data_IF_347904570490
#
_entry.id   IF_347904570490
#
_cell.length_a   1.000
_cell.length_b   1.000
_cell.length_c   1.000
_cell.angle_alpha   90.00
_cell.angle_beta   90.00
_cell.angle_gamma   90.00
#
_symmetry.space_group_name_H-M   'P 1'
#
loop_
_entity.id
_entity.type
_entity.pdbx_description
1 polymer ?
#
# COMPACT_ATOMS: atom_id res chain seq x y z
N UNK A 1 29.75 -4.66 2.04
CA UNK A 1 28.26 -4.58 2.28
C UNK A 1 27.51 -5.38 3.05
N UNK A 2 26.93 -4.32 4.07
CA UNK A 2 26.34 -5.21 5.08
C UNK A 2 25.15 -6.11 4.45
N UNK A 3 24.13 -6.89 5.40
CA UNK A 3 23.21 -7.99 4.97
C UNK A 3 21.97 -7.86 5.95
N UNK A 4 21.21 -7.84 5.18
CA UNK A 4 19.71 -7.87 6.05
C UNK A 4 18.69 -9.07 5.80
N UNK A 5 18.32 -9.70 6.73
CA UNK A 5 17.07 -10.52 6.94
C UNK A 5 15.68 -9.58 6.33
N UNK A 6 15.20 -10.11 5.22
CA UNK A 6 13.93 -9.78 5.83
C UNK A 6 12.59 -10.98 5.78
N UNK A 7 11.62 -10.15 6.71
CA UNK A 7 11.24 -11.43 7.13
C UNK A 7 9.77 -10.64 6.39
N UNK A 8 8.97 -11.41 5.65
CA UNK A 8 7.56 -10.98 4.80
C UNK A 8 6.80 -11.83 4.39
N UNK A 9 5.83 -12.22 5.44
CA UNK A 9 5.14 -13.49 5.09
C UNK A 9 4.77 -14.01 3.40
N UNK A 10 3.92 -13.10 3.30
CA UNK A 10 3.50 -12.62 1.61
C UNK A 10 4.83 -12.21 1.03
N UNK A 11 4.72 -12.38 -0.11
CA UNK A 11 6.05 -12.39 -0.97
C UNK A 11 5.74 -13.00 -2.32
N UNK A 12 6.28 -12.46 -3.98
CA UNK A 12 5.97 -12.86 -4.97
C UNK A 12 5.90 -14.35 -5.00
N UNK A 13 4.65 -15.05 -5.73
CA UNK A 13 3.96 -14.36 -6.86
C UNK A 13 2.80 -13.78 -6.12
N UNK A 14 2.16 -13.58 -4.65
CA UNK A 14 1.82 -13.42 -3.60
C UNK A 14 1.47 -11.84 -3.97
N UNK A 15 -0.25 -11.22 -4.39
CA UNK A 15 -0.50 -10.06 -4.64
C UNK A 15 -1.12 -9.36 -3.40
N UNK A 16 0.28 -9.38 -2.03
CA UNK A 16 -0.45 -9.12 -0.90
C UNK A 16 0.28 -7.27 -0.73
N UNK A 17 -0.88 -6.66 0.19
CA UNK A 17 -0.15 -4.85 -0.09
C UNK A 17 1.07 -5.08 0.38
N UNK A 18 1.04 -5.46 1.60
CA UNK A 18 2.01 -5.39 2.75
C UNK A 18 3.63 -5.88 2.21
N UNK A 19 3.85 -6.90 0.72
CA UNK A 19 5.13 -7.18 0.17
C UNK A 19 5.71 -5.87 -0.67
N UNK A 20 4.85 -5.42 -1.08
CA UNK A 20 4.94 -4.00 -1.75
C UNK A 20 6.26 -3.57 -1.67
N UNK A 21 6.11 -2.78 0.02
CA UNK A 21 7.47 -2.11 0.37
C UNK A 21 8.98 -3.02 -0.29
N UNK A 22 9.23 -4.42 0.34
CA UNK A 22 10.49 -5.00 -0.37
C UNK A 22 10.00 -5.54 -1.34
N UNK A 23 9.23 -5.32 -1.96
CA UNK A 23 9.51 -5.68 -3.71
C UNK A 23 10.34 -4.63 -4.52
N UNK A 24 9.89 -3.65 -4.26
CA UNK A 24 10.12 -2.45 -4.71
C UNK A 24 11.56 -1.70 -4.01
N UNK A 25 12.20 -2.42 -3.53
CA UNK A 25 13.36 -2.03 -2.94
C UNK A 25 14.82 -2.48 -2.76
N UNK A 26 14.28 -4.54 -3.25
CA UNK A 26 15.20 -4.82 -3.57
C UNK A 26 15.93 -4.75 -4.70
N UNK A 27 15.93 -3.77 -5.78
CA UNK A 27 16.83 -3.66 -6.65
C UNK A 27 18.05 -2.60 -6.08
N UNK A 28 17.87 -2.23 -5.51
CA UNK A 28 18.04 -0.69 -4.86
C UNK A 28 19.18 -0.64 -3.60
N UNK A 29 19.16 -1.55 -2.81
CA UNK A 29 19.58 -2.09 -1.68
C UNK A 29 21.05 -1.68 -2.14
N UNK A 30 21.58 -2.59 -3.24
CA UNK A 30 22.97 -2.57 -3.22
C UNK A 30 24.13 -1.51 -3.74
N UNK A 31 22.93 -0.07 -4.45
CA UNK A 31 23.11 1.09 -3.85
C UNK A 31 23.50 1.92 -2.96
N UNK A 32 23.43 1.10 -1.63
CA UNK A 32 23.33 2.05 -0.31
C UNK A 32 24.32 0.34 0.19
N UNK A 33 25.11 -0.04 0.03
CA UNK A 33 26.04 -1.42 0.10
C UNK A 33 25.33 -1.93 1.50
N UNK A 34 23.83 -2.63 0.82
CA UNK A 34 23.13 -3.42 1.33
C UNK A 34 23.12 -4.71 0.46
N UNK A 35 22.81 -5.83 0.92
CA UNK A 35 22.37 -7.03 0.51
C UNK A 35 21.12 -7.56 1.08
N UNK A 36 20.36 -8.05 0.70
CA UNK A 36 18.89 -8.68 1.05
C UNK A 36 18.79 -10.32 0.91
N UNK A 37 18.28 -11.24 1.79
CA UNK A 37 17.78 -12.35 1.55
C UNK A 37 16.27 -12.26 2.14
N UNK A 38 15.18 -13.08 1.90
CA UNK A 38 13.69 -12.99 2.06
C UNK A 38 13.43 -14.27 2.83
N UNK A 39 12.51 -14.42 3.74
CA UNK A 39 12.22 -15.15 4.37
C UNK A 39 10.55 -15.37 4.20
N UNK A 40 9.53 -15.91 3.59
CA UNK A 40 8.25 -15.84 3.73
C UNK A 40 7.99 -17.67 3.34
N UNK A 41 6.12 -17.45 3.86
CA UNK A 41 5.19 -18.42 3.56
C UNK A 41 5.43 -19.48 2.10
N UNK A 42 5.70 -20.48 1.80
CA UNK A 42 5.10 -21.46 0.64
C UNK A 42 4.04 -20.79 -0.24
N UNK A 43 3.90 -20.80 -1.33
CA UNK A 43 2.64 -20.59 -2.11
C UNK A 43 1.47 -21.42 -1.84
N UNK A 44 1.88 -22.75 -1.73
CA UNK A 44 0.54 -23.64 -1.45
C UNK A 44 0.16 -23.87 0.09
N UNK A 45 0.39 -22.90 1.16
CA UNK A 45 -0.05 -22.46 2.67
C UNK A 45 -0.61 -21.36 2.78
N UNK A 46 -0.61 -20.09 1.50
CA UNK A 46 -0.88 -19.18 1.48
C UNK A 46 -2.51 -19.17 0.57
N UNK A 47 -3.46 -17.94 1.36
CA UNK A 47 -4.84 -17.93 0.41
C UNK A 47 -4.83 -16.54 -0.29
N UNK A 48 -3.88 -16.01 -0.60
CA UNK A 48 -3.50 -14.93 -0.88
C UNK A 48 -4.02 -15.07 -2.85
N UNK A 49 -4.19 -13.68 -3.37
CA UNK A 49 -4.25 -13.69 -5.23
C UNK A 49 -3.16 -13.90 -5.35
N UNK A 50 -2.49 -14.36 -6.54
CA UNK A 50 -1.39 -14.37 -7.19
C UNK A 50 -1.59 -13.45 -8.26
N UNK A 51 -0.30 -13.07 -8.55
CA UNK A 51 0.34 -12.10 -9.56
C UNK A 51 1.67 -12.84 -10.43
N UNK A 52 1.84 -13.69 -11.32
CA UNK A 52 3.09 -14.56 -11.39
C UNK A 52 4.14 -13.44 -11.94
N UNK A 53 3.58 -12.41 -13.10
CA UNK A 53 4.58 -11.27 -13.24
C UNK A 53 5.03 -10.79 -12.39
N UNK A 54 4.20 -10.82 -10.92
CA UNK A 54 5.42 -9.83 -10.17
C UNK A 54 6.70 -10.27 -10.03
N UNK A 55 6.92 -11.55 -10.25
CA UNK A 55 8.16 -12.35 -10.48
C UNK A 55 9.38 -11.18 -11.07
N UNK A 56 8.73 -11.14 -12.39
CA UNK A 56 9.40 -10.40 -13.05
C UNK A 56 10.68 -8.85 -12.58
N UNK A 57 9.59 -8.33 -11.46
CA UNK A 57 10.21 -6.82 -11.08
C UNK A 57 11.42 -7.52 -9.85
N UNK A 58 11.88 -8.76 -9.53
CA UNK A 58 12.53 -9.27 -8.40
C UNK A 58 14.18 -9.41 -8.90
N UNK A 59 14.67 -8.66 -8.82
CA UNK A 59 16.64 -9.11 -8.90
C UNK A 59 16.66 -10.69 -9.08
N UNK A 60 17.26 -11.48 -9.94
CA UNK A 60 17.32 -12.81 -9.74
C UNK A 60 18.34 -13.49 -9.17
N UNK A 61 19.19 -12.02 -8.87
CA UNK A 61 20.17 -12.52 -7.47
C UNK A 61 19.79 -12.64 -6.06
N UNK A 62 18.72 -12.15 -5.88
CA UNK A 62 17.95 -12.23 -4.57
C UNK A 62 17.41 -13.85 -4.19
N UNK A 63 17.55 -14.44 -3.01
CA UNK A 63 17.76 -15.25 -2.65
C UNK A 63 16.16 -15.61 -1.31
N UNK A 64 15.35 -16.49 -2.05
CA UNK A 64 14.19 -16.40 -1.31
C UNK A 64 13.74 -17.84 -1.10
N UNK A 65 13.79 -17.52 0.33
CA UNK A 65 13.77 -18.80 1.84
C UNK A 65 12.48 -18.78 1.53
N UNK A 66 11.70 -20.35 1.41
CA UNK A 66 10.08 -20.24 1.85
C UNK A 66 10.05 -21.57 2.98
N UNK A 67 9.23 -21.13 3.86
CA UNK A 67 9.02 -21.51 4.92
C UNK A 67 7.56 -22.34 5.05
N UNK A 68 6.93 -23.17 5.29
CA UNK A 68 6.17 -24.32 6.03
C UNK A 68 4.92 -23.45 7.16
N UNK A 69 3.06 -23.51 6.66
CA UNK A 69 2.66 -23.36 7.36
C UNK A 69 1.91 -24.27 8.34
N UNK A 70 0.95 -24.58 8.55
CA UNK A 70 0.08 -24.93 9.73
C UNK A 70 -0.66 -25.51 8.57
N UNK A 71 -1.61 -26.42 8.16
CA UNK A 71 -2.58 -26.10 7.25
C UNK A 71 -3.96 -25.19 7.84
N UNK A 72 -4.13 -24.44 6.94
CA UNK A 72 -5.26 -23.29 7.72
C UNK A 72 -7.11 -24.31 7.90
N UNK A 73 -7.25 -25.34 7.18
CA UNK A 73 -8.60 -25.89 7.27
C UNK A 73 -8.39 -26.88 9.09
N UNK A 74 -7.10 -26.97 9.47
CA UNK A 74 -7.37 -27.66 11.05
C UNK A 74 -7.11 -26.76 12.07
N UNK A 75 -6.21 -25.29 11.59
CA UNK A 75 -5.61 -24.69 12.68
C UNK A 75 -6.82 -23.10 12.37
N UNK A 76 -7.60 -23.21 11.59
CA UNK A 76 -8.40 -21.88 11.81
C UNK A 76 -9.98 -22.49 12.93
N UNK A 77 -10.16 -23.46 13.33
CA UNK A 77 -11.54 -23.71 14.13
C UNK A 77 -10.78 -23.28 15.61
N UNK A 78 -9.25 -23.22 15.48
CA UNK A 78 -9.03 -22.36 16.92
C UNK A 78 -8.34 -21.09 17.00
N UNK A 79 -8.43 -20.85 16.28
CA UNK A 79 -8.44 -19.09 15.83
C UNK A 79 -7.12 -18.77 15.22
N UNK A 80 -6.63 -19.77 15.14
CA UNK A 80 -5.30 -19.85 14.27
C UNK A 80 -5.32 -19.71 12.69
N UNK A 81 -6.05 -18.50 12.55
CA UNK A 81 -6.63 -18.18 10.89
C UNK A 81 -4.96 -17.08 10.54
N UNK A 82 -4.39 -16.87 11.09
CA UNK A 82 -3.22 -15.99 10.50
C UNK A 82 -2.15 -16.78 9.58
N UNK A 83 -1.73 -16.25 8.83
CA UNK A 83 -0.42 -17.08 8.23
C UNK A 83 0.61 -17.33 9.08
N UNK A 84 0.85 -15.57 9.57
CA UNK A 84 1.83 -15.47 10.68
C UNK A 84 1.54 -16.14 11.55
N UNK A 85 0.55 -16.82 12.80
CA UNK A 85 0.52 -17.65 13.63
C UNK A 85 0.84 -18.65 13.32
N UNK A 86 0.34 -19.50 12.26
CA UNK A 86 0.88 -20.61 11.85
C UNK A 86 1.83 -21.23 11.10
N UNK A 87 2.53 -20.32 10.87
CA UNK A 87 4.19 -20.27 10.47
C UNK A 87 5.11 -19.79 11.51
N UNK A 88 4.95 -19.56 12.52
CA UNK A 88 5.45 -19.30 13.84
C UNK A 88 7.22 -20.03 14.13
N UNK A 89 6.41 -21.55 14.02
CA UNK A 89 7.40 -22.68 13.90
C UNK A 89 8.10 -23.20 13.31
N UNK A 90 7.69 -23.11 11.96
CA UNK A 90 8.75 -22.93 11.20
C UNK A 90 9.46 -21.74 10.38
N UNK A 91 8.97 -20.39 10.68
CA UNK A 91 10.15 -19.38 10.81
C UNK A 91 11.27 -19.63 11.84
N UNK A 92 10.91 -19.54 13.01
CA UNK A 92 11.75 -19.83 14.25
C UNK A 92 12.70 -20.99 13.94
N UNK A 93 12.14 -22.49 13.70
CA UNK A 93 13.14 -23.40 12.82
C UNK A 93 13.95 -23.03 11.62
N UNK A 94 13.46 -22.08 10.20
CA UNK A 94 14.42 -22.19 9.62
C UNK A 94 15.39 -21.12 9.89
N UNK A 95 14.78 -19.93 10.80
CA UNK A 95 15.64 -18.83 10.59
C UNK A 95 16.96 -19.09 11.81
N UNK A 96 16.54 -19.90 12.68
CA UNK A 96 17.78 -20.54 13.56
C UNK A 96 19.07 -21.38 12.85
N UNK A 97 18.11 -21.76 11.70
CA UNK A 97 19.31 -22.28 10.86
C UNK A 97 19.89 -21.86 9.86
N UNK A 98 19.50 -20.70 9.39
CA UNK A 98 20.25 -19.95 8.77
C UNK A 98 21.00 -18.93 9.33
N UNK A 99 20.45 -18.26 10.64
CA UNK A 99 21.53 -17.49 11.37
C UNK A 99 22.54 -18.61 11.73
N UNK A 100 22.76 -19.47 12.19
CA UNK A 100 23.84 -20.50 12.38
C UNK A 100 25.42 -20.55 11.11
N UNK A 101 24.65 -20.71 9.99
CA UNK A 101 24.80 -20.76 8.81
C UNK A 101 25.59 -19.72 8.01
N UNK A 102 24.74 -18.45 7.83
CA UNK A 102 24.86 -17.41 7.42
C UNK A 102 25.43 -15.92 8.50
N UNK A 103 26.17 -14.96 8.38
CA UNK A 103 26.10 -13.76 9.31
C UNK A 103 24.72 -12.83 8.32
N UNK A 104 24.32 -11.60 9.15
CA UNK A 104 23.23 -11.08 9.28
C UNK A 104 23.46 -9.85 9.87
N UNK A 105 23.46 -8.51 9.44
CA UNK A 105 23.88 -7.28 10.56
C UNK A 105 22.47 -6.54 10.67
N UNK A 106 21.08 -7.45 10.11
CA UNK A 106 20.05 -6.54 10.64
C UNK A 106 18.68 -7.70 10.46
N UNK A 107 17.72 -7.89 11.05
CA UNK A 107 16.48 -8.63 10.83
C UNK A 107 15.41 -6.99 10.72
N UNK A 108 14.89 -7.45 9.29
CA UNK A 108 13.73 -6.36 8.71
C UNK A 108 12.29 -7.50 8.91
N UNK A 109 11.17 -6.67 9.36
CA UNK A 109 9.88 -7.30 9.75
C UNK A 109 9.42 -6.48 9.07
N UNK A 110 8.96 -6.47 7.57
CA UNK A 110 8.25 -5.87 6.39
C UNK A 110 7.29 -6.24 6.46
N UNK A 111 5.53 -6.59 6.85
CA UNK A 111 4.21 -7.01 6.93
C UNK A 111 3.18 -6.43 7.72
N UNK A 112 2.14 -6.89 7.26
CA UNK A 112 1.19 -6.56 8.18
C UNK A 112 0.28 -7.77 8.96
N UNK A 113 1.64 -8.79 8.61
CA UNK A 113 1.09 -10.20 9.43
C UNK A 113 2.00 -9.83 10.90
N UNK A 114 1.60 -9.31 11.56
CA UNK A 114 2.39 -9.06 12.67
C UNK A 114 2.76 -9.35 13.92
N UNK A 115 2.31 -10.55 14.10
CA UNK A 115 2.67 -11.49 15.24
C UNK A 115 3.76 -12.62 15.13
N UNK A 116 4.46 -12.21 13.46
CA UNK A 116 5.68 -12.80 13.47
C UNK A 116 6.57 -12.23 14.06
N UNK A 117 6.42 -10.48 14.03
CA UNK A 117 7.53 -9.89 15.06
C UNK A 117 7.83 -10.17 16.22
N UNK A 118 6.57 -10.89 16.89
CA UNK A 118 6.81 -11.41 18.16
C UNK A 118 8.32 -12.50 18.54
N UNK A 119 9.37 -13.09 16.69
CA UNK A 119 10.19 -13.87 17.29
C UNK A 119 11.30 -12.94 17.56
N UNK A 120 11.50 -11.40 16.86
CA UNK A 120 12.29 -10.04 17.08
C UNK A 120 13.20 -10.59 18.25
N UNK A 121 12.84 -9.91 19.31
CA UNK A 121 13.59 -10.57 21.22
C UNK A 121 14.02 -11.72 20.61
N UNK A 122 13.21 -12.97 20.39
CA UNK A 122 14.07 -14.17 20.72
C UNK A 122 15.20 -14.27 19.79
N UNK A 123 15.46 -14.02 18.93
CA UNK A 123 16.74 -13.88 17.59
C UNK A 123 17.47 -12.95 18.27
N UNK A 124 17.14 -11.47 18.47
CA UNK A 124 18.25 -10.73 19.43
C UNK A 124 18.72 -11.21 19.99
N UNK A 125 17.99 -11.73 21.39
CA UNK A 125 18.93 -12.24 22.65
C UNK A 125 19.70 -13.34 22.29
N UNK A 126 19.66 -14.60 21.22
CA UNK A 126 20.07 -15.82 20.59
C UNK A 126 21.45 -15.44 20.02
N UNK A 127 21.49 -14.77 19.49
CA UNK A 127 21.96 -14.29 17.60
C UNK A 127 22.85 -12.76 18.05
N UNK A 128 22.18 -11.93 18.96
CA UNK A 128 23.07 -10.81 18.86
C UNK A 128 22.43 -9.53 17.79
N UNK A 129 21.78 -9.86 16.89
CA UNK A 129 21.59 -9.26 15.83
C UNK A 129 20.04 -8.17 16.25
N UNK A 130 20.14 -7.19 15.56
CA UNK A 130 19.35 -5.74 15.64
C UNK A 130 17.90 -6.39 14.98
N UNK A 131 16.78 -5.86 15.28
CA UNK A 131 15.83 -5.73 14.30
C UNK A 131 14.78 -4.51 14.27
N UNK A 132 14.28 -4.20 12.96
CA UNK A 132 13.44 -3.14 12.69
C UNK A 132 12.40 -3.81 12.73
N UNK A 133 10.80 -2.85 12.95
CA UNK A 133 9.85 -3.98 12.99
C UNK A 133 9.05 -2.11 11.45
N UNK A 134 8.48 -2.75 10.43
CA UNK A 134 8.00 -1.61 9.67
C UNK A 134 6.58 -1.97 9.75
N UNK A 135 5.84 -0.92 10.84
CA UNK A 135 4.22 -0.50 10.73
C UNK A 135 3.37 0.15 9.44
N UNK A 136 3.16 -0.71 8.43
CA UNK A 136 2.29 -0.63 7.59
C UNK A 136 0.64 -0.28 7.92
N UNK A 137 0.52 -1.14 8.95
CA UNK A 137 -0.95 -0.29 9.35
C UNK A 137 -1.02 -0.81 11.20
N UNK A 138 -1.51 -0.32 11.57
CA UNK A 138 -1.80 0.07 13.39
C UNK A 138 -2.11 -1.80 13.85
N UNK A 139 -1.56 -2.27 14.18
CA UNK A 139 -1.07 -3.39 15.00
C UNK A 139 -2.19 -3.90 16.21
N UNK A 140 -1.94 -3.31 17.33
CA UNK A 140 -3.12 -3.24 18.07
C UNK A 140 -3.46 -1.87 18.04
N UNK A 141 -5.08 -2.07 17.60
CA UNK A 141 -6.06 -0.94 17.87
C UNK A 141 -7.64 -1.28 18.76
N UNK A 142 -8.18 -0.45 19.42
CA UNK A 142 -9.21 -0.59 20.07
C UNK A 142 -10.36 -0.01 19.11
N UNK A 143 -10.26 0.26 17.86
CA UNK A 143 -11.32 0.77 16.88
C UNK A 143 -12.62 -0.21 16.23
N UNK A 144 -12.69 -1.66 17.14
CA UNK A 144 -13.73 -2.61 16.82
C UNK A 144 -14.67 -2.27 18.42
N UNK A 145 -13.97 -1.84 19.37
CA UNK A 145 -14.17 -2.23 20.81
C UNK A 145 -15.21 -1.17 21.37
N UNK A 146 -15.40 0.07 19.84
CA UNK A 146 -16.60 0.49 20.34
C UNK A 146 -17.75 0.30 19.27
N UNK A 147 -17.63 -0.76 18.33
CA UNK A 147 -18.60 -1.48 17.23
C UNK A 147 -19.50 -2.50 18.31
N UNK A 148 -20.79 -2.58 17.77
CA UNK A 148 -21.78 -3.44 18.54
C UNK A 148 -20.96 -4.58 17.38
N UNK A 149 -21.52 -5.69 17.78
CA UNK A 149 -20.57 -7.39 18.00
C UNK A 149 -20.85 -7.94 16.31
N UNK A 150 -22.07 -7.25 15.64
CA UNK A 150 -22.17 -7.75 14.38
C UNK A 150 -21.45 -7.09 13.71
N UNK A 151 -21.27 -5.63 13.69
CA UNK A 151 -19.68 -4.99 13.04
C UNK A 151 -18.58 -5.15 13.56
N UNK A 152 -18.21 -6.44 14.62
CA UNK A 152 -16.88 -6.67 14.15
C UNK A 152 -16.36 -7.64 13.68
N UNK A 153 -15.09 -8.30 12.88
CA UNK A 153 -14.92 -9.25 12.25
C UNK A 153 -15.29 -10.82 13.14
N UNK A 154 -14.97 -11.84 12.66
CA UNK A 154 -15.29 -13.28 13.26
C UNK A 154 -14.17 -13.55 13.66
N UNK A 155 -13.94 -13.99 15.50
CA UNK A 155 -13.34 -14.06 16.18
C UNK A 155 -12.49 -12.80 17.04
N UNK A 156 -13.02 -11.83 16.28
CA UNK A 156 -12.11 -10.77 16.87
C UNK A 156 -11.82 -10.85 18.44
N UNK A 157 -12.56 -10.95 19.38
CA UNK A 157 -12.01 -11.75 20.89
C UNK A 157 -10.87 -12.34 20.73
N UNK A 158 -9.98 -13.01 19.70
CA UNK A 158 -8.56 -13.62 19.62
C UNK A 158 -7.53 -12.90 19.21
N UNK A 159 -7.88 -12.12 17.78
CA UNK A 159 -7.13 -11.49 17.27
C UNK A 159 -6.64 -10.28 18.45
N UNK A 160 -7.84 -9.61 19.26
CA UNK A 160 -7.66 -8.24 19.56
C UNK A 160 -6.99 -8.96 21.22
N UNK A 161 -6.79 -10.19 21.77
CA UNK A 161 -6.01 -10.53 22.62
C UNK A 161 -4.55 -10.75 22.28
N UNK A 162 -4.76 -12.10 21.08
CA UNK A 162 -3.82 -11.76 20.66
C UNK A 162 -2.08 -10.83 20.44
N UNK A 163 -2.66 -10.02 19.71
CA UNK A 163 -2.31 -8.77 19.55
C UNK A 163 -2.14 -8.18 20.49
N UNK A 164 -2.44 -7.69 21.10
CA UNK A 164 -2.77 -6.81 22.85
C UNK A 164 -1.17 -7.57 23.42
N UNK A 165 -1.16 -9.00 23.14
CA UNK A 165 0.00 -9.78 24.18
C UNK A 165 1.25 -9.60 23.01
N UNK A 166 0.91 -9.75 21.82
CA UNK A 166 2.14 -10.03 21.12
C UNK A 166 2.71 -8.66 20.72
N UNK A 167 2.09 -7.41 20.73
CA UNK A 167 2.99 -5.96 20.38
C UNK A 167 3.59 -5.65 21.14
N UNK A 168 3.43 -5.92 22.91
CA UNK A 168 4.19 -5.35 23.83
C UNK A 168 5.84 -6.14 23.37
N UNK A 169 5.42 -7.68 23.14
CA UNK A 169 6.96 -8.50 23.14
C UNK A 169 7.43 -7.89 21.74
N UNK A 170 7.18 -7.77 20.66
CA UNK A 170 7.71 -7.41 19.75
C UNK A 170 8.25 -5.94 19.70
N UNK A 171 7.78 -5.06 20.46
CA UNK A 171 8.34 -3.81 20.93
C UNK A 171 9.53 -3.68 22.27
N UNK A 172 9.60 -4.89 22.93
CA UNK A 172 10.08 -4.39 24.03
C UNK A 172 11.63 -4.53 23.57
N UNK A 173 12.19 -4.54 23.24
CA UNK A 173 13.73 -4.92 22.60
C UNK A 173 13.78 -3.97 20.77
N UNK A 174 12.94 -4.08 20.24
CA UNK A 174 13.01 -3.38 19.03
C UNK A 174 14.49 -2.78 18.83
N UNK A 175 15.10 -2.22 17.87
CA UNK A 175 15.88 -1.49 17.76
C UNK A 175 15.84 -0.18 16.75
N UNK A 176 14.86 -0.11 15.84
CA UNK A 176 14.16 0.81 15.30
C UNK A 176 13.34 0.41 14.48
N UNK A 177 11.88 1.61 14.27
CA UNK A 177 10.85 1.66 13.97
C UNK A 177 10.37 2.30 12.74
N UNK A 178 10.02 1.62 11.46
CA UNK A 178 9.84 1.93 10.41
C UNK A 178 8.18 1.94 10.21
N UNK A 179 7.83 3.48 9.68
CA UNK A 179 6.26 3.12 9.27
C UNK A 179 5.62 4.15 8.38
N UNK A 180 4.51 3.91 7.91
CA UNK A 180 3.41 4.95 6.47
C UNK A 180 3.16 5.97 7.21
N UNK A 181 3.34 6.09 8.06
CA UNK A 181 2.84 7.68 8.98
C UNK A 181 2.92 7.89 10.48
N UNK A 182 3.65 9.04 10.72
CA UNK A 182 3.96 9.43 11.70
C UNK A 182 3.09 9.65 12.96
N UNK A 183 1.63 8.93 12.24
CA UNK A 183 0.60 9.10 13.22
C UNK A 183 0.63 7.80 14.34
N UNK A 184 1.26 6.53 13.43
CA UNK A 184 1.27 5.19 14.00
C UNK A 184 2.39 4.99 14.51
N UNK A 185 3.64 6.06 14.64
CA UNK A 185 4.55 5.94 15.55
C UNK A 185 4.15 6.67 17.06
N UNK A 186 3.92 7.47 16.50
CA UNK A 186 3.22 8.47 17.87
C UNK A 186 2.39 7.49 19.06
N UNK A 187 1.68 6.82 18.21
CA UNK A 187 0.93 5.73 18.73
C UNK A 187 1.29 4.89 19.66
N UNK A 188 2.71 4.78 19.14
CA UNK A 188 3.24 3.85 19.50
C UNK A 188 4.14 4.10 20.83
N UNK A 189 4.59 5.12 20.47
CA UNK A 189 5.34 6.00 21.39
C UNK A 189 4.55 5.70 22.29
N UNK A 190 3.19 6.92 22.55
CA UNK A 190 1.90 6.69 23.38
C UNK A 190 1.98 5.36 24.51
N UNK A 191 2.02 4.31 23.85
CA UNK A 191 1.92 3.27 24.77
C UNK A 191 3.06 2.63 25.19
N UNK A 192 4.06 2.97 24.56
CA UNK A 192 5.63 2.20 24.73
C UNK A 192 6.45 3.64 25.19
N UNK A 193 6.79 4.28 25.97
CA UNK A 193 7.62 5.54 25.72
C UNK A 193 9.24 5.38 25.69
N UNK A 194 9.63 4.22 26.10
CA UNK A 194 11.13 3.62 26.06
C UNK A 194 11.40 4.02 23.68
N UNK A 195 10.24 3.30 23.23
CA UNK A 195 10.48 3.98 22.24
C UNK A 195 11.08 5.21 21.45
N UNK A 196 10.34 6.13 22.00
CA UNK A 196 10.89 7.70 21.63
C UNK A 196 12.29 7.78 21.52
N UNK A 197 13.63 6.82 22.08
CA UNK A 197 14.77 7.01 22.14
C UNK A 197 15.36 6.11 21.22
N UNK A 198 14.41 5.58 20.04
CA UNK A 198 14.71 4.71 19.03
C UNK A 198 15.23 5.40 17.59
N UNK A 199 15.86 4.70 16.79
CA UNK A 199 16.09 5.75 15.66
C UNK A 199 14.02 5.06 15.00
N UNK A 200 13.67 6.18 14.29
CA UNK A 200 12.31 5.80 13.41
C UNK A 200 12.36 6.95 12.56
N UNK A 201 11.73 5.93 11.10
CA UNK A 201 11.68 6.69 10.02
C UNK A 201 9.90 6.48 9.44
N UNK A 202 9.35 7.51 8.99
CA UNK A 202 8.01 7.61 8.00
C UNK A 202 8.10 7.70 6.99
N UNK A 203 8.07 6.40 5.95
CA UNK A 203 8.23 6.04 4.61
C UNK A 203 7.00 5.62 4.67
N UNK A 204 6.61 6.23 3.24
CA UNK A 204 5.70 5.85 2.51
C UNK A 204 5.86 4.98 1.49
N UNK A 205 4.85 4.23 0.32
CA UNK A 205 5.16 3.65 -0.50
C UNK A 205 5.75 4.37 -1.29
N UNK A 206 6.74 3.72 -2.46
CA UNK A 206 7.15 4.48 -3.39
C UNK A 206 6.45 4.22 -4.53
N UNK A 207 6.74 5.05 -5.61
CA UNK A 207 6.46 4.64 -6.78
C UNK A 207 7.77 3.97 -7.99
N UNK A 208 7.44 3.03 -8.48
CA UNK A 208 8.33 2.04 -8.69
C UNK A 208 8.27 1.82 -10.58
N UNK A 209 9.19 2.39 -11.35
CA UNK A 209 9.16 2.87 -12.55
C UNK A 209 9.29 1.56 -13.17
N UNK A 210 9.46 0.42 -12.81
CA UNK A 210 10.14 -1.17 -13.57
C UNK A 210 8.35 -1.46 -13.18
N UNK A 211 7.37 -1.50 -12.49
CA UNK A 211 5.91 -1.66 -12.66
C UNK A 211 5.47 -1.09 -13.80
N UNK A 212 5.56 0.02 -14.26
CA UNK A 212 5.06 0.24 -15.73
C UNK A 212 5.73 -0.50 -17.16
N UNK A 213 7.00 -0.40 -16.96
CA UNK A 213 7.66 -1.07 -17.75
C UNK A 213 7.45 -2.50 -18.08
N UNK A 214 7.04 -3.24 -17.07
CA UNK A 214 6.55 -4.54 -16.92
C UNK A 214 5.29 -4.79 -17.61
N UNK A 215 4.17 -3.99 -16.94
CA UNK A 215 3.14 -3.95 -17.80
C UNK A 215 2.73 -3.18 -19.02
N UNK A 216 3.83 -2.34 -19.62
CA UNK A 216 3.88 -1.96 -20.92
C UNK A 216 4.48 -3.11 -21.90
N UNK A 217 5.19 -3.79 -21.38
CA UNK A 217 6.05 -5.35 -21.93
C UNK A 217 4.78 -6.39 -22.16
N UNK A 218 4.10 -6.19 -21.27
CA UNK A 218 2.85 -7.79 -21.06
C UNK A 218 1.68 -7.07 -21.55
N UNK A 219 1.49 -5.85 -22.09
CA UNK A 219 -0.01 -5.18 -22.69
C UNK A 219 -1.08 -6.54 -23.29
N UNK A 220 -0.44 -7.22 -24.20
CA UNK A 220 -1.25 -8.03 -24.91
C UNK A 220 -1.65 -9.27 -24.00
N UNK A 221 -1.32 -9.44 -22.90
CA UNK A 221 -1.54 -10.84 -21.82
C UNK A 221 -2.41 -9.93 -21.16
N UNK A 222 -2.22 -8.66 -20.90
CA UNK A 222 -2.84 -7.94 -19.52
C UNK A 222 -4.14 -7.91 -20.15
N UNK A 223 -5.18 -7.53 -19.74
CA UNK A 223 -6.75 -7.22 -19.84
C UNK A 223 -7.25 -5.86 -19.23
N UNK A 224 -8.08 -5.10 -20.25
CA UNK A 224 -8.86 -3.56 -19.64
C UNK A 224 -10.06 -4.26 -19.00
N UNK A 225 -10.31 -3.60 -17.76
CA UNK A 225 -11.70 -3.58 -17.22
C UNK A 225 -12.68 -2.94 -17.85
N UNK A 226 -12.23 -2.41 -19.11
CA UNK A 226 -13.58 -1.41 -19.73
C UNK A 226 -13.22 -1.81 -20.89
N UNK A 227 -14.60 -1.47 -21.82
CA UNK A 227 -14.53 -0.88 -23.34
C UNK A 227 -13.80 0.48 -23.53
N UNK A 228 -12.56 0.37 -24.05
CA UNK A 228 -11.79 1.07 -24.55
C UNK A 228 -11.91 1.56 -26.22
N UNK A 229 -13.25 2.10 -25.99
CA UNK A 229 -13.40 2.65 -27.99
C UNK A 229 -13.41 4.08 -27.90
N UNK A 230 -12.61 4.19 -28.94
CA UNK A 230 -11.63 5.44 -29.51
C UNK A 230 -13.10 6.73 -29.52
N UNK A 231 -14.27 6.03 -29.50
CA UNK A 231 -15.42 6.97 -29.56
C UNK A 231 -15.50 7.99 -28.45
N UNK A 232 -15.26 7.33 -27.00
CA UNK A 232 -15.40 7.73 -25.62
C UNK A 232 -13.79 7.98 -25.10
N UNK A 233 -14.09 9.05 -23.87
CA UNK A 233 -12.73 9.60 -23.37
C UNK A 233 -12.71 8.85 -21.46
N UNK A 234 -11.88 8.13 -21.23
CA UNK A 234 -12.34 7.26 -20.16
C UNK A 234 -11.30 7.39 -19.38
N UNK A 235 -12.15 7.76 -18.62
CA UNK A 235 -11.30 8.39 -16.81
C UNK A 235 -11.40 7.28 -16.00
N UNK A 236 -10.36 6.88 -15.77
CA UNK A 236 -10.25 5.70 -14.86
C UNK A 236 -9.59 5.82 -13.51
N UNK A 237 -10.80 5.07 -12.26
CA UNK A 237 -10.27 4.89 -10.88
C UNK A 237 -9.71 3.39 -10.65
N UNK A 238 -8.53 2.61 -10.17
CA UNK A 238 -8.66 1.60 -9.38
C UNK A 238 -8.27 1.65 -8.05
N UNK A 239 -8.94 1.05 -7.55
CA UNK A 239 -8.64 0.70 -6.01
C UNK A 239 -9.82 0.87 -4.97
N UNK A 240 -9.81 0.31 -3.85
CA UNK A 240 -10.99 0.61 -2.78
C UNK A 240 -11.63 1.60 -3.14
N UNK A 241 -12.86 1.28 -3.33
CA UNK A 241 -14.58 2.07 -3.24
C UNK A 241 -15.14 2.27 -1.86
N UNK A 242 -15.80 2.44 -1.39
CA UNK A 242 -16.73 2.51 -0.30
C UNK A 242 -17.61 3.71 0.26
N UNK A 243 -18.49 3.50 1.02
CA UNK A 243 -19.51 4.76 1.10
C UNK A 243 -19.00 6.35 2.11
N UNK A 244 -17.50 6.00 2.12
CA UNK A 244 -16.26 7.15 3.29
C UNK A 244 -15.61 7.81 1.67
N UNK A 245 -15.65 7.38 0.49
CA UNK A 245 -15.43 7.94 -0.62
C UNK A 245 -16.44 8.51 -1.64
N UNK A 246 -17.67 8.13 -1.47
CA UNK A 246 -19.40 8.60 -1.70
C UNK A 246 -18.67 10.25 -2.12
N UNK A 247 -18.45 11.17 -1.17
CA UNK A 247 -18.70 12.54 -1.45
C UNK A 247 -17.79 12.97 -2.55
N UNK A 248 -16.63 12.42 -2.63
CA UNK A 248 -15.62 12.62 -3.47
C UNK A 248 -16.36 12.27 -5.24
N UNK A 249 -16.50 11.23 -5.24
CA UNK A 249 -17.57 10.43 -6.29
C UNK A 249 -18.74 11.26 -6.93
N UNK A 250 -19.37 11.68 -5.59
CA UNK A 250 -20.55 12.56 -5.37
C UNK A 250 -19.99 14.43 -6.53
N UNK A 251 -19.30 14.43 -5.98
CA UNK A 251 -18.90 15.94 -6.51
C UNK A 251 -17.92 16.00 -8.08
N UNK A 252 -17.61 14.88 -7.95
CA UNK A 252 -17.14 14.24 -9.63
C UNK A 252 -18.24 14.54 -10.54
N UNK A 253 -19.35 13.50 -10.35
CA UNK A 253 -20.16 13.21 -11.36
C UNK A 253 -21.26 14.43 -10.91
N UNK A 254 -21.60 15.36 -10.14
CA UNK A 254 -22.46 16.43 -10.22
C UNK A 254 -21.30 17.78 -11.01
N UNK A 255 -20.09 17.76 -11.27
CA UNK A 255 -19.55 18.63 -12.17
C UNK A 255 -19.44 18.22 -13.71
N UNK A 256 -19.70 16.66 -13.34
CA UNK A 256 -20.06 16.19 -15.06
C UNK A 256 -21.75 16.49 -15.29
N UNK A 257 -22.51 16.21 -14.71
CA UNK A 257 -23.81 16.42 -14.97
C UNK A 257 -24.12 18.07 -15.07
N UNK A 258 -23.02 19.22 -14.94
CA UNK A 258 -22.63 20.29 -15.01
C UNK A 258 -22.74 20.73 -16.43
N UNK A 259 -21.53 19.87 -16.95
CA UNK A 259 -21.01 19.70 -17.80
C UNK A 259 -21.86 19.37 -19.04
N UNK A 260 -22.15 18.63 -19.05
CA UNK A 260 -23.76 17.43 -19.52
C UNK A 260 -24.53 19.10 -20.10
N UNK A 261 -25.22 20.01 -19.20
CA UNK A 261 -26.22 20.67 -19.35
C UNK A 261 -25.73 22.01 -20.10
N UNK A 262 -23.94 22.05 -19.75
CA UNK A 262 -23.38 23.34 -20.64
C UNK A 262 -22.90 23.21 -22.12
N UNK A 263 -22.57 22.18 -22.22
CA UNK A 263 -22.02 21.18 -23.36
C UNK A 263 -22.13 19.65 -23.67
N UNK A 264 -23.06 19.13 -23.68
CA UNK A 264 -23.97 17.91 -24.25
C UNK A 264 -23.03 17.27 -25.22
N UNK A 265 -22.45 17.92 -26.20
CA UNK A 265 -22.05 17.60 -27.21
C UNK A 265 -20.38 16.63 -27.13
N UNK A 266 -19.74 17.52 -26.20
CA UNK A 266 -18.67 16.99 -25.89
C UNK A 266 -18.32 15.97 -24.32
N UNK A 267 -19.68 16.59 -23.24
CA UNK A 267 -19.64 15.76 -22.47
C UNK A 267 -20.20 14.59 -22.40
N UNK A 268 -20.45 14.29 -23.42
CA UNK A 268 -21.59 12.95 -23.68
C UNK A 268 -20.66 11.81 -23.89
N UNK A 269 -19.39 12.69 -24.41
CA UNK A 269 -18.46 11.03 -24.68
C UNK A 269 -17.41 10.90 -23.65
N UNK A 270 -17.42 10.99 -22.25
CA UNK A 270 -16.68 11.03 -20.98
C UNK A 270 -17.26 9.39 -20.64
N UNK A 271 -16.54 8.62 -20.42
CA UNK A 271 -16.87 7.60 -19.13
C UNK A 271 -16.14 7.58 -17.97
N UNK A 272 -16.66 7.07 -17.08
CA UNK A 272 -15.82 6.74 -15.96
C UNK A 272 -15.74 5.39 -15.29
N UNK A 273 -14.65 4.76 -15.08
CA UNK A 273 -14.27 3.57 -14.46
C UNK A 273 -13.84 3.35 -13.76
N UNK A 274 -14.65 2.67 -12.58
CA UNK A 274 -14.45 2.45 -10.70
C UNK A 274 -13.50 1.14 -10.58
N UNK A 275 -12.61 0.93 -10.28
CA UNK A 275 -12.23 -1.08 -11.09
C UNK A 275 -11.41 -1.29 -9.79
N UNK A 276 -11.86 -2.77 -9.06
CA UNK A 276 -11.61 -3.04 -8.10
C UNK A 276 -11.69 -2.23 -6.49
N UNK A 277 -13.35 -2.55 -6.49
CA UNK A 277 -13.80 -1.00 -5.25
C UNK A 277 -14.01 -1.76 -4.34
N UNK A 278 -14.21 -3.62 -4.52
CA UNK A 278 -14.35 -4.15 -2.64
C UNK A 278 -13.21 -5.02 -2.37
N UNK A 279 -13.48 -5.66 -1.60
CA UNK A 279 -12.35 -6.34 -0.52
C UNK A 279 -13.75 -7.68 -0.47
N UNK A 280 -14.55 -7.58 -0.82
CA UNK A 280 -15.65 -8.81 -0.60
C UNK A 280 -15.15 -9.83 -1.27
N UNK A 281 -15.42 -11.28 -0.78
CA UNK A 281 -15.44 -12.45 -1.79
C UNK A 281 -15.64 -11.96 -3.10
N UNK A 282 -15.25 -13.08 -4.05
CA UNK A 282 -15.09 -12.74 -6.04
C UNK A 282 -16.85 -12.81 -6.18
N UNK A 283 -17.53 -11.84 -6.90
CA UNK A 283 -19.09 -11.65 -7.20
C UNK A 283 -19.88 -11.27 -6.02
N UNK A 284 -19.55 -11.01 -4.80
CA UNK A 284 -20.28 -10.63 -3.78
C UNK A 284 -20.10 -9.21 -3.39
N UNK A 285 -19.00 -8.44 -3.85
CA UNK A 285 -18.99 -6.90 -3.53
C UNK A 285 -20.21 -5.89 -3.73
N UNK A 286 -20.71 -4.88 -3.28
CA UNK A 286 -21.61 -4.11 -3.26
C UNK A 286 -20.99 -2.84 -4.25
N UNK A 287 -21.70 -2.60 -5.02
CA UNK A 287 -21.30 -1.29 -5.81
C UNK A 287 -21.53 0.00 -5.59
N UNK A 288 -20.98 0.49 -4.54
CA UNK A 288 -20.93 1.14 -3.60
C UNK A 288 -21.19 2.92 -4.31
N UNK A 289 -19.83 3.28 -5.56
CA UNK A 289 -19.98 4.07 -6.26
C UNK A 289 -20.82 4.66 -7.64
N UNK A 290 -20.92 3.68 -8.03
CA UNK A 290 -22.43 3.26 -9.04
C UNK A 290 -23.47 3.66 -8.21
N UNK A 291 -24.10 3.29 -7.19
CA UNK A 291 -25.23 3.87 -6.79
C UNK A 291 -25.08 5.39 -6.47
N UNK A 292 -23.59 6.23 -6.51
CA UNK A 292 -23.94 7.57 -6.77
C UNK A 292 -24.73 7.66 -8.01
N UNK A 293 -23.87 7.62 -8.99
CA UNK A 293 -24.09 7.89 -10.31
C UNK A 293 -25.65 7.73 -10.75
N UNK A 294 -26.68 6.57 -9.99
CA UNK A 294 -27.71 6.06 -10.47
C UNK A 294 -28.49 7.07 -9.54
N UNK A 295 -28.07 7.27 -8.09
CA UNK A 295 -29.22 9.07 -7.82
C UNK A 295 -28.83 10.09 -8.44
N UNK A 296 -27.92 10.40 -8.75
CA UNK A 296 -27.91 11.45 -10.61
C UNK A 296 -28.22 11.54 -11.38
N UNK A 297 -28.89 10.03 -11.74
CA UNK A 297 -29.40 10.09 -13.15
C UNK A 297 -28.19 10.29 -14.35
N UNK A 298 -26.90 9.53 -14.13
CA UNK A 298 -25.79 9.58 -14.87
C UNK A 298 -25.27 8.08 -15.08
N UNK A 299 -25.82 7.14 -14.45
CA UNK A 299 -25.88 5.52 -14.41
C UNK A 299 -25.09 5.35 -15.85
N UNK A 300 -25.52 5.55 -16.80
CA UNK A 300 -24.88 5.14 -18.46
C UNK A 300 -23.67 5.71 -18.76
N UNK A 301 -23.27 6.36 -17.96
CA UNK A 301 -21.81 6.59 -17.97
C UNK A 301 -20.76 6.25 -17.17
N UNK A 302 -21.07 5.99 -16.18
CA UNK A 302 -20.44 4.74 -14.62
C UNK A 302 -20.13 3.61 -15.07
N UNK A 303 -19.73 2.84 -14.99
CA UNK A 303 -18.79 1.37 -14.75
C UNK A 303 -18.48 1.08 -13.70
N UNK A 304 -18.74 -0.10 -12.43
CA UNK A 304 -18.14 -0.40 -11.30
C UNK A 304 -17.89 -1.58 -11.52
N UNK A 305 -16.66 -2.36 -11.64
CA UNK A 305 -16.27 -3.82 -10.95
C UNK A 305 -15.44 -3.42 -9.44
N UNK A 306 -16.44 -4.09 -9.09
CA UNK A 306 -16.25 -4.39 -7.60
C UNK A 306 -15.13 -5.66 -7.50
N UNK A 307 -15.23 -6.50 -8.26
CA UNK A 307 -13.80 -7.49 -8.01
C UNK A 307 -12.47 -7.04 -8.25
N UNK A 308 -11.45 -7.46 -7.45
CA UNK A 308 -10.14 -6.92 -7.81
C UNK A 308 -9.68 -7.86 -9.09
N UNK A 309 -8.71 -7.27 -9.24
CA UNK A 309 -8.32 -7.47 -10.71
C UNK A 309 -6.79 -7.47 -10.42
N UNK A 310 -5.46 -8.26 -11.31
CA UNK A 310 -4.27 -7.88 -10.69
C UNK A 310 -3.86 -7.07 -10.48
N UNK A 311 -2.25 -6.93 -10.22
CA UNK A 311 -1.22 -5.91 -9.61
C UNK A 311 -1.59 -5.33 -10.90
N UNK A 312 -0.22 -5.89 -12.19
CA UNK A 312 -0.25 -5.73 -13.34
C UNK A 312 -1.67 -4.92 -14.06
N UNK A 313 -2.82 -5.69 -14.41
CA UNK A 313 -3.55 -5.11 -15.08
C UNK A 313 -4.21 -3.73 -14.46
N UNK A 314 -3.48 -3.70 -12.84
CA UNK A 314 -4.25 -2.31 -12.13
C UNK A 314 -3.34 -1.07 -13.20
N UNK A 315 -2.10 -1.55 -13.31
CA UNK A 315 -1.39 -0.42 -13.65
C UNK A 315 -1.24 -0.40 -15.07
N UNK A 316 -1.84 -1.46 -16.07
CA UNK A 316 -2.15 -1.21 -17.56
C UNK A 316 -3.48 -0.61 -17.74
N UNK A 317 -4.64 -0.63 -16.63
CA UNK A 317 -5.88 0.03 -16.90
C UNK A 317 -5.58 1.42 -16.71
N UNK A 318 -4.67 1.88 -15.91
CA UNK A 318 -3.79 3.25 -15.67
C UNK A 318 -3.31 3.62 -17.10
N UNK A 319 -2.59 3.13 -17.46
CA UNK A 319 -1.89 3.53 -18.56
C UNK A 319 -2.77 3.79 -19.73
N UNK A 320 -3.96 2.81 -19.99
CA UNK A 320 -4.95 2.96 -21.02
C UNK A 320 -5.61 4.06 -21.19
N UNK A 321 -5.77 4.73 -20.05
CA UNK A 321 -6.64 5.74 -19.94
C UNK A 321 -6.25 6.98 -20.75
N UNK A 322 -7.73 7.71 -20.99
CA UNK A 322 -7.28 9.13 -21.16
C UNK A 322 -6.95 9.88 -19.99
N UNK A 323 -7.50 10.03 -18.82
CA UNK A 323 -7.34 10.69 -17.78
C UNK A 323 -7.57 9.76 -16.23
N UNK A 324 -7.23 10.08 -15.59
CA UNK A 324 -7.08 9.49 -14.01
C UNK A 324 -7.82 10.45 -13.00
N UNK A 325 -8.86 9.90 -12.00
CA UNK A 325 -9.28 9.80 -11.30
C UNK A 325 -9.05 9.55 -9.69
N UNK A 326 -8.98 10.63 -8.46
CA UNK A 326 -8.72 9.54 -7.57
C UNK A 326 -9.80 10.02 -6.48
N UNK A 327 -10.19 9.44 -5.72
CA UNK A 327 -11.30 9.43 -4.77
C UNK A 327 -10.52 9.87 -3.60
N UNK A 328 -10.78 10.54 -2.69
CA UNK A 328 -10.11 11.05 -0.91
C UNK A 328 -11.51 11.19 -0.01
N UNK A 329 -11.09 11.48 1.07
CA UNK A 329 -11.72 11.14 2.15
C UNK A 329 -11.46 13.01 2.72
N UNK A 330 -12.87 13.26 3.80
CA UNK A 330 -13.01 14.44 4.37
C UNK A 330 -11.73 14.50 5.44
N UNK A 331 -11.04 13.37 5.83
CA UNK A 331 -10.24 13.49 7.33
C UNK A 331 -8.70 13.67 6.65
N UNK A 332 -7.77 14.40 7.17
CA UNK A 332 -6.41 14.87 6.71
C UNK A 332 -5.69 13.61 7.04
N UNK A 333 -5.85 12.68 7.85
CA UNK A 333 -5.19 11.91 8.09
C UNK A 333 -5.12 10.63 7.39
N UNK A 334 -5.78 11.04 6.12
CA UNK A 334 -5.67 10.17 4.66
C UNK A 334 -4.70 10.22 3.78
N UNK A 335 -3.80 9.09 4.11
CA UNK A 335 -2.78 8.69 3.28
C UNK A 335 -3.54 7.61 2.14
N UNK A 336 -2.63 8.26 0.94
CA UNK A 336 -3.38 7.70 -0.49
C UNK A 336 -1.80 7.06 -1.44
N UNK A 337 -1.14 6.00 -1.25
CA UNK A 337 0.33 5.65 -1.43
C UNK A 337 0.04 5.18 -2.72
N UNK A 338 -1.35 4.87 -3.14
CA UNK A 338 -1.27 5.11 -4.34
C UNK A 338 -1.41 6.05 -5.66
N UNK A 339 -1.25 7.08 -5.05
CA UNK A 339 -0.73 7.93 -5.95
C UNK A 339 0.18 8.39 -6.95
N UNK A 340 1.50 7.51 -6.16
CA UNK A 340 2.61 7.94 -7.24
C UNK A 340 2.70 6.77 -8.09
N UNK A 341 2.27 5.37 -8.62
CA UNK A 341 1.78 5.07 -9.66
C UNK A 341 1.06 5.70 -10.79
N UNK A 342 -0.04 6.38 -10.30
CA UNK A 342 -0.92 7.37 -10.87
C UNK A 342 0.09 8.41 -11.92
N UNK A 343 0.82 9.23 -10.84
CA UNK A 343 1.64 10.56 -11.58
C UNK A 343 2.62 9.76 -12.54
N UNK A 344 3.36 8.57 -11.97
CA UNK A 344 3.93 7.84 -12.98
C UNK A 344 3.22 7.48 -14.04
N UNK A 345 2.59 7.41 -14.33
CA UNK A 345 1.40 7.07 -15.89
C UNK A 345 1.60 8.38 -16.85
N UNK A 346 1.89 9.34 -16.37
CA UNK A 346 1.88 10.79 -16.60
C UNK A 346 0.95 11.51 -17.28
N UNK A 347 -0.61 10.79 -17.08
CA UNK A 347 -2.12 10.73 -17.42
C UNK A 347 -2.08 12.11 -16.76
N UNK A 348 -3.28 12.86 -17.21
CA UNK A 348 -3.95 13.79 -16.58
C UNK A 348 -4.78 13.46 -15.74
N UNK A 349 -4.56 13.80 -14.00
CA UNK A 349 -4.76 13.13 -12.66
C UNK A 349 -5.73 14.43 -12.40
N UNK A 350 -7.31 13.78 -11.67
CA UNK A 350 -8.21 14.65 -11.11
C UNK A 350 -8.19 14.25 -9.44
N UNK A 351 -7.79 14.90 -8.44
CA UNK A 351 -7.57 14.20 -6.73
C UNK A 351 -8.74 15.19 -6.24
N UNK A 352 -9.78 14.39 -5.96
CA UNK A 352 -10.91 15.18 -5.17
C UNK A 352 -10.52 14.69 -3.56
N UNK A 353 -10.13 15.63 -2.66
CA UNK A 353 -9.12 15.32 -1.27
C UNK A 353 -9.62 16.54 -0.62
N UNK A 354 -9.22 16.51 1.27
CA UNK A 354 -9.01 16.97 2.10
C UNK A 354 -7.72 17.27 1.48
N UNK A 355 -7.22 19.44 1.43
CA UNK A 355 -6.10 19.54 1.33
C UNK A 355 -4.87 19.98 1.89
N UNK A 356 -5.32 19.25 3.32
CA UNK A 356 -4.89 19.29 4.67
C UNK A 356 -4.03 17.32 4.58
N UNK A 357 -4.30 16.91 3.64
CA UNK A 357 -3.85 15.82 3.48
C UNK A 357 -2.21 15.43 2.79
N UNK A 358 -1.50 14.78 3.05
CA UNK A 358 -0.09 14.61 2.59
C UNK A 358 -0.34 13.75 1.40
N UNK A 359 -1.32 13.59 0.71
CA UNK A 359 -1.85 12.95 -0.51
C UNK A 359 -2.49 14.03 -1.00
N UNK A 360 -2.86 15.04 -1.22
CA UNK A 360 -2.79 16.49 -1.44
C UNK A 360 -1.98 16.75 -1.96
N UNK A 361 -0.87 17.30 -0.86
CA UNK A 361 0.19 18.30 -1.04
C UNK A 361 1.34 17.28 -1.60
N UNK A 362 1.13 16.49 -1.87
CA UNK A 362 2.39 15.38 -2.46
C UNK A 362 2.16 15.64 -3.98
N UNK A 363 0.54 15.66 -4.47
CA UNK A 363 0.18 16.18 -5.63
C UNK A 363 0.51 17.48 -6.08
N UNK A 364 0.03 18.36 -5.50
CA UNK A 364 0.64 19.99 -5.58
C UNK A 364 1.70 20.32 -5.59
N UNK A 365 2.65 19.78 -4.88
CA UNK A 365 3.87 19.59 -4.82
C UNK A 365 4.67 19.17 -5.71
N UNK A 366 4.36 18.24 -6.13
CA UNK A 366 4.92 17.45 -7.24
C UNK A 366 4.43 18.24 -8.64
N UNK A 367 3.42 19.53 -8.67
CA UNK A 367 3.03 19.56 -9.83
C UNK A 367 2.03 18.47 -10.66
N UNK A 368 1.75 17.69 -9.91
CA UNK A 368 1.60 16.43 -10.56
C UNK A 368 -0.16 16.14 -11.16
N UNK A 369 -1.06 17.29 -11.08
CA UNK A 369 -2.50 16.95 -11.22
C UNK A 369 -3.48 18.27 -10.76
N UNK A 370 -4.51 18.29 -11.26
CA UNK A 370 -5.71 18.90 -10.59
C UNK A 370 -5.96 18.54 -9.25
N UNK A 371 -6.03 19.29 -8.05
CA UNK A 371 -6.15 18.76 -6.39
C UNK A 371 -8.18 19.75 -6.57
N UNK A 372 -9.08 19.18 -6.13
CA UNK A 372 -9.94 19.69 -5.39
C UNK A 372 -10.40 19.43 -4.20
N UNK A 373 -10.50 20.58 -3.64
CA UNK A 373 -11.14 20.33 -2.08
C UNK A 373 -12.29 19.74 -1.81
N UNK A 374 -12.56 18.77 -1.24
CA UNK A 374 -13.88 17.82 -0.85
C UNK A 374 -14.22 18.90 -0.11
N UNK A 375 -14.00 19.50 0.77
CA UNK A 375 -14.10 20.03 2.12
C UNK A 375 -14.92 22.13 0.79
N UNK A 376 -14.72 22.05 0.41
CA UNK A 376 -15.12 23.44 -0.20
C UNK A 376 -15.79 23.28 -1.76
N UNK A 377 -16.92 23.20 -1.84
CA UNK A 377 -17.93 22.43 -2.75
C UNK A 377 -17.78 23.39 -3.48
N UNK A 378 -17.67 25.09 -4.07
CA UNK A 378 -17.59 26.12 -4.96
C UNK A 378 -16.29 25.79 -5.91
N UNK A 379 -15.05 26.20 -4.93
CA UNK A 379 -14.12 25.75 -5.88
C UNK A 379 -13.52 24.41 -6.10
N UNK A 380 -14.39 23.41 -5.72
CA UNK A 380 -13.93 22.05 -6.27
C UNK A 380 -14.59 21.71 -7.43
N UNK A 381 -15.98 22.43 -7.50
CA UNK A 381 -16.79 22.27 -8.93
C UNK A 381 -15.91 22.95 -10.01
N UNK A 382 -15.48 24.49 -9.51
CA UNK A 382 -14.71 24.86 -10.23
C UNK A 382 -13.59 23.98 -11.35
N UNK A 383 -12.85 23.27 -10.28
CA UNK A 383 -11.77 22.29 -10.56
C UNK A 383 -12.29 21.32 -11.39
N UNK A 384 -13.35 20.75 -10.74
CA UNK A 384 -13.65 19.51 -11.63
C UNK A 384 -14.37 19.80 -12.91
N UNK A 385 -15.11 21.04 -12.99
CA UNK A 385 -15.45 21.20 -14.55
C UNK A 385 -14.47 21.46 -15.35
N UNK A 386 -13.34 22.55 -15.15
CA UNK A 386 -12.07 22.74 -15.64
C UNK A 386 -11.67 21.27 -16.12
N UNK A 387 -11.78 20.31 -15.69
CA UNK A 387 -10.72 19.59 -15.42
C UNK A 387 -11.33 18.40 -16.65
N UNK A 388 -12.79 18.17 -16.81
CA UNK A 388 -13.88 17.17 -17.25
C UNK A 388 -14.01 18.04 -18.48
N UNK A 389 -13.70 19.39 -18.48
CA UNK A 389 -13.87 20.05 -19.77
C UNK A 389 -12.76 19.70 -20.62
N UNK A 390 -11.34 19.96 -20.16
CA UNK A 390 -10.04 19.63 -20.65
C UNK A 390 -10.18 18.43 -21.35
N UNK A 391 -10.48 17.06 -20.71
CA UNK A 391 -10.68 15.80 -21.16
C UNK A 391 -11.68 15.83 -22.19
N UNK A 392 -12.44 16.47 -22.12
CA UNK A 392 -14.03 16.28 -23.29
C UNK A 392 -13.14 17.17 -24.55
N UNK A 393 -12.90 18.12 -24.24
CA UNK A 393 -12.62 18.92 -25.67
C UNK A 393 -11.09 18.29 -26.16
N UNK A 394 -10.44 17.54 -25.60
CA UNK A 394 -8.58 17.00 -25.59
C UNK A 394 -7.93 18.16 -25.63
N UNK A 395 -8.11 19.71 -24.47
CA UNK A 395 -7.69 20.48 -24.86
C UNK A 395 -6.52 20.28 -23.59
N UNK A 396 -6.90 18.90 -22.78
CA UNK A 396 -5.90 18.90 -21.16
C UNK A 396 -4.41 18.72 -21.62
N UNK A 397 -3.42 19.48 -21.34
CA UNK A 397 -2.27 18.81 -21.67
C UNK A 397 -1.71 17.90 -20.82
N UNK A 398 -1.03 17.37 -21.09
CA UNK A 398 0.38 16.51 -19.66
C UNK A 398 0.78 17.32 -18.48
N UNK A 399 0.08 16.61 -17.45
CA UNK A 399 1.16 17.01 -16.39
C UNK A 399 2.16 17.58 -16.53
N UNK A 400 2.47 18.84 -15.73
CA UNK A 400 4.30 19.41 -16.18
C UNK A 400 4.87 18.76 -14.37
N UNK A 401 4.65 17.89 -14.60
CA UNK A 401 5.17 17.21 -13.13
C UNK A 401 6.59 17.59 -12.48
N UNK A 402 6.89 18.34 -11.54
CA UNK A 402 8.05 18.66 -11.14
C UNK A 402 8.85 16.78 -10.34
N UNK A 403 9.74 16.53 -11.78
CA UNK A 403 9.98 15.19 -11.18
C UNK A 403 11.62 15.11 -10.03
N UNK A 404 11.92 16.72 -9.95
CA UNK A 404 12.91 17.00 -8.68
C UNK A 404 11.92 16.36 -7.31
N UNK A 405 10.69 17.57 -7.50
CA UNK A 405 10.20 17.14 -5.95
C UNK A 405 9.30 15.34 -6.05
N UNK A 406 9.20 15.03 -6.56
CA UNK A 406 9.21 13.71 -6.91
C UNK A 406 9.75 12.63 -6.29
N UNK A 407 11.45 12.69 -6.91
CA UNK A 407 12.63 12.07 -6.89
C UNK A 407 12.38 11.39 -5.13
N UNK A 408 12.03 11.91 -4.31
CA UNK A 408 11.84 11.67 -3.05
C UNK A 408 10.81 10.40 -2.64
N UNK A 409 9.55 9.91 -3.55
CA UNK A 409 8.70 9.19 -3.50
C UNK A 409 9.22 7.73 -4.73
N UNK A 410 10.03 7.95 -5.27
CA UNK A 410 10.36 7.10 -5.98
C UNK A 410 11.21 5.89 -5.38
N UNK A 411 11.14 4.11 -5.52
CA UNK A 411 11.58 3.36 -4.80
C UNK A 411 12.69 3.70 -4.21
N UNK A 412 13.91 4.03 -5.22
CA UNK A 412 15.44 4.36 -4.84
C UNK A 412 15.75 5.33 -3.83
N UNK A 413 14.78 6.02 -3.64
CA UNK A 413 14.85 7.40 -2.71
C UNK A 413 14.43 7.07 -1.51
N UNK A 414 13.65 5.96 -1.41
CA UNK A 414 12.36 5.46 -0.03
C UNK A 414 13.39 3.98 0.49
N UNK A 415 14.18 3.46 -0.20
CA UNK A 415 15.25 2.40 -0.36
C UNK A 415 17.04 2.82 0.47
N UNK A 416 17.16 4.73 -0.02
CA UNK A 416 18.46 5.06 0.73
C UNK A 416 17.35 5.24 2.02
N UNK A 417 16.47 6.21 2.58
CA UNK A 417 16.07 6.35 3.97
C UNK A 417 15.85 4.69 4.32
N UNK A 418 15.21 3.86 3.88
CA UNK A 418 15.31 2.71 5.05
C UNK A 418 16.90 2.25 5.05
N UNK A 419 17.82 2.28 4.29
CA UNK A 419 19.03 2.04 4.41
C UNK A 419 19.52 2.48 5.41
N UNK A 420 19.11 4.30 5.53
CA UNK A 420 20.02 4.70 6.77
C UNK A 420 19.17 5.03 8.69
N UNK A 421 17.74 4.23 8.45
CA UNK A 421 17.27 3.76 9.19
C UNK A 421 18.17 2.44 9.93
N UNK A 422 18.50 1.78 9.03
CA UNK A 422 19.03 0.02 9.21
C UNK A 422 20.46 0.63 10.06
N UNK A 423 21.40 1.46 9.22
CA UNK A 423 22.29 2.02 9.95
C UNK A 423 22.33 2.51 11.15
N UNK A 424 22.03 3.85 11.27
CA UNK A 424 21.15 4.21 12.55
C UNK A 424 21.00 3.01 13.80
N UNK A 425 19.85 1.94 13.15
CA UNK A 425 19.32 1.06 14.08
C UNK A 425 20.90 0.13 14.85
N UNK A 426 21.53 -0.45 13.83
CA UNK A 426 23.17 -1.21 14.23
C UNK A 426 23.72 -0.04 14.94
N UNK A 427 23.70 1.31 14.45
CA UNK A 427 24.80 1.89 15.55
C UNK A 427 24.02 1.78 16.73
N UNK A 428 23.28 2.56 17.35
CA UNK A 428 22.25 2.32 18.48
C UNK A 428 22.11 1.36 19.27
N UNK A 429 21.98 0.08 18.47
CA UNK A 429 22.34 -1.52 19.44
C UNK A 429 23.51 -1.49 19.49
N UNK A 430 24.44 -1.00 18.71
CA UNK A 430 26.11 -1.75 19.08
C UNK A 430 26.34 -1.11 20.49
N UNK A 431 26.12 1.03 20.41
CA UNK A 431 26.37 1.20 21.46
C UNK A 431 25.39 1.47 22.70
N UNK A 432 24.29 0.87 23.43
CA UNK A 432 23.81 0.30 23.77
C UNK A 432 24.35 -0.86 24.29
N UNK A 433 24.65 -1.99 23.75
CA UNK A 433 25.68 -2.95 23.61
C UNK A 433 27.13 -2.74 25.02
N UNK A 434 27.84 -1.73 23.99
CA UNK A 434 28.83 -1.48 25.00
C UNK A 434 28.67 -1.10 26.34
N UNK A 435 27.92 0.16 26.92
CA UNK A 435 27.37 0.81 27.71
C UNK A 435 26.59 -0.12 28.10
N UNK A 436 26.25 -1.69 28.11
CA UNK A 436 25.78 -2.67 29.35
C UNK A 436 26.96 -3.35 29.52
N UNK A 437 28.12 -2.87 29.02
CA UNK A 437 29.30 -3.78 29.44
C UNK A 437 30.18 -3.01 30.40
N UNK A 438 30.32 -1.90 30.90
CA UNK A 438 30.98 -1.35 32.07
C UNK A 438 29.61 -1.11 32.92
#
# INVERSE_FOLDING_TARGET
MKKVLIISPYFVPSNAADMQRVRMSLPFYQDFDWSAEIVCVGEQYTDAVFDYLLNDSVPAHIKIHRVSALPKKLTYKFGLGSIALRSLWFYKSYVNRLLRKEKFDLIFFSTTQFPVCALGPYWKKKFGIPYIIDMQDPWFTNYYEDKPKYKRPKKYWFSYRSDKYLEPVAMKDVDGIMSVSDAYIDDLIKRYPHLAKLPTATITFGGFRQDLEIAANHKNELKLAYDNSPAFKHIVYVGRGGFDMQKAVMQLLKGFKIGLKKDFKNFQKLRFHFIGTSYAPLGSGEKTLYSVAEKLGVGDYVTEQTDRISFYESIFNLQSADALFIPGHEKPAYTASKIYPYIMTEKPILAIFNLESSAAQSLIDCRAGYVADILNYKTAMETIYTFLKGVADHTLAKPETDWTEFEQYRARATTKRQCDLFDLSIENHQTKHLLSQI
#
